data_IF_313976360810
#
_entry.id   IF_313976360810
#
_cell.length_a   1.000
_cell.length_b   1.000
_cell.length_c   1.000
_cell.angle_alpha   90.00
_cell.angle_beta   90.00
_cell.angle_gamma   90.00
#
_symmetry.space_group_name_H-M   'P 1'
#
loop_
_entity.id
_entity.type
_entity.pdbx_description
1 polymer ?
#
# COMPACT_ATOMS: atom_id res chain seq x y z
N UNK A 1 47.65 30.56 38.17
CA UNK A 1 46.91 31.45 39.08
C UNK A 1 45.07 30.08 40.03
N UNK A 2 45.53 30.10 41.06
CA UNK A 2 44.74 28.82 41.74
C UNK A 2 43.23 30.28 41.43
N UNK A 3 42.24 29.56 41.03
CA UNK A 3 41.30 30.29 40.85
C UNK A 3 40.38 29.59 42.56
N UNK A 4 40.67 30.91 43.34
CA UNK A 4 39.52 30.34 44.81
C UNK A 4 38.53 29.18 44.56
N UNK A 5 38.20 28.35 45.55
CA UNK A 5 37.17 27.07 45.46
C UNK A 5 35.44 28.53 45.70
N UNK A 6 35.51 29.27 45.86
CA UNK A 6 34.05 29.81 45.80
C UNK A 6 34.12 30.21 44.40
N UNK A 7 34.83 31.03 43.55
CA UNK A 7 34.64 31.24 41.96
C UNK A 7 34.16 29.69 41.61
N UNK A 8 35.47 29.08 41.57
CA UNK A 8 34.85 27.83 41.08
C UNK A 8 33.25 27.07 41.36
N UNK A 9 33.10 26.83 42.71
CA UNK A 9 31.26 26.51 42.77
C UNK A 9 30.50 27.45 42.23
N UNK A 10 30.57 28.97 42.16
CA UNK A 10 29.71 29.43 41.48
C UNK A 10 30.08 29.40 40.25
N UNK A 11 30.98 28.89 39.48
CA UNK A 11 31.03 28.68 37.92
C UNK A 11 30.52 27.45 37.72
N UNK A 12 30.14 26.59 38.41
CA UNK A 12 29.75 24.81 38.51
C UNK A 12 28.23 25.06 38.36
N UNK A 13 28.23 25.95 39.61
CA UNK A 13 26.47 26.64 39.91
C UNK A 13 25.70 27.10 38.55
N UNK A 14 26.82 27.86 37.97
CA UNK A 14 26.66 28.85 36.63
C UNK A 14 26.02 27.53 35.74
N UNK A 15 27.38 26.53 34.92
CA UNK A 15 26.96 25.60 34.26
C UNK A 15 26.17 24.77 34.05
N UNK A 16 25.45 24.76 35.41
CA UNK A 16 24.53 23.81 35.76
C UNK A 16 23.01 23.92 35.32
N UNK A 17 23.14 25.30 36.05
CA UNK A 17 21.56 26.27 35.60
C UNK A 17 21.57 26.22 33.91
N UNK A 18 22.62 26.41 33.18
CA UNK A 18 22.37 26.96 31.66
C UNK A 18 21.70 25.33 31.28
N UNK A 19 23.13 24.09 31.64
CA UNK A 19 23.03 22.90 31.16
C UNK A 19 21.35 22.71 31.63
N UNK A 20 20.63 22.95 32.75
CA UNK A 20 19.45 22.89 32.70
C UNK A 20 18.25 23.33 32.00
N UNK A 21 18.09 24.45 31.96
CA UNK A 21 17.85 24.91 30.88
C UNK A 21 17.70 24.93 29.62
N UNK A 22 19.05 24.47 29.14
CA UNK A 22 19.03 23.72 27.38
C UNK A 22 18.12 22.38 27.45
N UNK A 23 18.62 21.53 28.49
CA UNK A 23 17.51 20.21 28.42
C UNK A 23 16.34 20.29 28.49
N UNK A 24 15.57 21.42 29.33
CA UNK A 24 14.31 21.67 29.16
C UNK A 24 13.86 22.41 27.63
N UNK A 25 14.48 23.06 27.07
CA UNK A 25 14.46 23.70 25.84
C UNK A 25 14.27 22.05 24.69
N UNK A 26 15.64 21.24 24.99
CA UNK A 26 15.69 20.21 23.97
C UNK A 26 14.20 19.23 24.50
N UNK A 27 13.98 19.05 25.86
CA UNK A 27 12.56 18.31 26.19
C UNK A 27 11.49 19.01 25.46
N UNK A 28 11.85 20.29 25.46
CA UNK A 28 10.33 20.94 24.87
C UNK A 28 9.86 20.81 23.34
N UNK A 29 11.67 21.11 22.97
CA UNK A 29 11.34 20.57 21.39
C UNK A 29 11.03 18.91 21.06
N UNK A 30 11.57 18.14 21.94
CA UNK A 30 11.17 16.39 21.72
C UNK A 30 10.05 16.96 22.53
N UNK A 31 8.76 17.05 23.12
CA UNK A 31 7.82 17.00 23.26
C UNK A 31 6.76 17.80 22.53
N UNK A 32 6.80 18.73 21.37
CA UNK A 32 6.51 19.22 20.65
C UNK A 32 6.86 18.16 19.20
N UNK A 33 7.33 17.40 19.34
CA UNK A 33 7.38 16.07 18.21
C UNK A 33 6.46 15.05 18.67
N UNK A 34 6.18 14.94 19.78
CA UNK A 34 5.24 14.24 20.15
C UNK A 34 4.23 14.80 21.00
N UNK A 35 3.50 16.16 20.15
CA UNK A 35 2.10 16.23 20.26
C UNK A 35 1.14 15.14 19.51
N UNK A 36 -0.38 14.86 20.62
CA UNK A 36 -0.51 14.30 20.50
C UNK A 36 -1.96 15.27 19.63
N UNK A 37 -2.09 14.86 18.29
CA UNK A 37 -3.08 15.74 17.61
C UNK A 37 -4.66 15.33 18.27
N UNK A 38 -5.12 16.46 19.35
CA UNK A 38 -6.49 16.75 19.05
C UNK A 38 -7.29 17.81 18.29
N UNK A 39 -7.51 17.15 17.44
CA UNK A 39 -8.42 18.61 16.52
C UNK A 39 -10.21 17.60 16.17
N UNK A 40 -10.87 18.23 17.41
CA UNK A 40 -12.20 17.86 16.48
C UNK A 40 -12.45 18.96 15.40
N UNK A 41 -13.31 17.72 14.72
CA UNK A 41 -14.93 18.51 14.12
C UNK A 41 -14.39 19.12 12.38
N UNK A 42 -14.01 18.38 11.56
CA UNK A 42 -14.48 18.33 10.25
C UNK A 42 -13.73 18.35 9.32
N UNK A 43 -13.83 17.54 8.33
CA UNK A 43 -13.38 17.20 6.91
C UNK A 43 -11.86 17.11 7.05
N UNK A 44 -11.99 15.58 6.30
CA UNK A 44 -11.43 14.84 6.17
C UNK A 44 -9.54 14.98 5.05
N UNK A 45 -8.36 14.70 5.84
CA UNK A 45 -6.98 14.27 5.40
C UNK A 45 -6.66 12.69 5.50
N UNK A 46 -6.74 12.33 4.34
CA UNK A 46 -6.58 11.17 4.17
C UNK A 46 -5.01 10.49 5.16
N UNK A 47 -5.05 9.83 6.27
CA UNK A 47 -4.28 9.24 7.24
C UNK A 47 -4.34 8.14 6.78
N UNK A 48 -3.19 7.34 6.56
CA UNK A 48 -3.40 5.29 5.74
C UNK A 48 -4.11 4.78 7.06
N UNK A 49 -5.15 4.03 7.11
CA UNK A 49 -5.58 3.70 8.29
C UNK A 49 -4.82 2.32 8.00
N UNK A 50 -4.44 2.64 9.19
CA UNK A 50 -4.09 0.91 9.98
C UNK A 50 -5.24 0.42 9.69
N UNK A 51 -5.69 -0.69 9.36
CA UNK A 51 -7.34 -1.59 9.43
C UNK A 51 -6.72 -2.43 10.36
N UNK A 52 -7.38 -2.90 11.15
CA UNK A 52 -7.82 -3.71 12.56
C UNK A 52 -8.30 -4.80 11.82
N UNK A 53 -7.53 -6.11 11.72
CA UNK A 53 -7.47 -7.35 11.33
C UNK A 53 -8.95 -7.32 12.12
N UNK A 54 -9.96 -7.66 11.47
CA UNK A 54 -11.60 -7.73 11.43
C UNK A 54 -11.51 -9.11 11.66
N UNK A 55 -11.79 -10.18 12.61
CA UNK A 55 -11.27 -11.56 12.67
C UNK A 55 -12.61 -12.39 11.97
N UNK A 56 -13.21 -11.89 11.53
CA UNK A 56 -14.46 -12.33 10.52
C UNK A 56 -14.37 -11.73 9.17
N UNK A 57 -13.28 -10.39 8.69
CA UNK A 57 -13.22 -10.20 7.70
C UNK A 57 -13.35 -10.70 6.32
N UNK A 58 -14.21 -10.47 5.12
CA UNK A 58 -13.68 -10.94 3.64
C UNK A 58 -13.25 -9.96 3.10
N UNK A 59 -12.00 -10.64 2.35
CA UNK A 59 -10.94 -10.10 1.39
C UNK A 59 -11.64 -9.97 0.14
N UNK A 60 -11.71 -8.19 -0.64
CA UNK A 60 -12.05 -8.02 -2.08
C UNK A 60 -11.04 -7.39 -2.92
N UNK A 61 -11.27 -7.60 -3.98
CA UNK A 61 -10.42 -7.66 -5.08
C UNK A 61 -11.06 -6.28 -6.05
N UNK A 62 -10.09 -5.64 -6.16
CA UNK A 62 -10.87 -4.53 -7.69
C UNK A 62 -9.79 -4.46 -8.23
N UNK A 63 -9.96 -3.91 -9.97
CA UNK A 63 -8.89 -3.76 -10.90
C UNK A 63 -9.80 -2.21 -11.29
N UNK A 64 -8.64 -0.90 -11.44
CA UNK A 64 -8.83 0.49 -11.11
C UNK A 64 -7.89 0.71 -12.12
N UNK A 65 -8.73 1.73 -13.10
CA UNK A 65 -9.99 1.97 -12.96
C UNK A 65 -11.07 1.43 -13.56
N UNK A 66 -12.62 1.50 -13.09
CA UNK A 66 -13.42 0.51 -13.33
C UNK A 66 -13.96 0.64 -14.35
N UNK A 67 -14.22 1.48 -14.62
CA UNK A 67 -14.38 1.53 -16.68
C UNK A 67 -13.49 3.25 -17.14
N UNK A 68 -13.01 2.93 -18.61
CA UNK A 68 -12.01 3.89 -19.36
C UNK A 68 -12.27 3.64 -20.62
N UNK A 69 -12.51 4.74 -21.99
CA UNK A 69 -12.02 4.76 -23.29
C UNK A 69 -10.67 5.17 -23.53
N UNK A 70 -10.40 4.22 -24.29
CA UNK A 70 -8.78 4.46 -25.06
C UNK A 70 -8.78 4.67 -26.54
N UNK A 71 -7.99 5.43 -27.13
CA UNK A 71 -7.78 5.46 -28.17
C UNK A 71 -6.96 4.15 -28.96
N UNK A 72 -6.89 3.93 -29.82
CA UNK A 72 -5.77 2.68 -30.63
C UNK A 72 -4.47 3.77 -30.40
N UNK A 73 -3.80 2.74 -29.64
CA UNK A 73 -2.10 2.53 -29.71
C UNK A 73 -1.52 3.55 -28.32
N UNK A 74 -3.23 4.10 -27.37
CA UNK A 74 -2.90 4.67 -26.19
C UNK A 74 -2.38 3.38 -25.37
N UNK A 75 -2.03 4.04 -24.27
CA UNK A 75 -1.68 3.41 -22.77
C UNK A 75 -1.79 3.92 -21.69
N UNK A 76 -2.60 2.84 -20.97
CA UNK A 76 -3.03 3.36 -19.60
C UNK A 76 -2.33 2.50 -18.23
N UNK A 77 -2.13 2.61 -17.11
CA UNK A 77 -1.69 1.95 -15.83
C UNK A 77 -2.99 1.65 -15.37
N UNK A 78 -3.38 0.47 -14.77
CA UNK A 78 -4.30 -0.21 -14.31
C UNK A 78 -3.90 -1.10 -13.16
N UNK A 79 -4.29 -0.74 -11.64
CA UNK A 79 -4.06 -1.25 -10.24
C UNK A 79 -5.21 -2.39 -10.31
N UNK A 80 -4.33 -3.29 -9.67
CA UNK A 80 -5.22 -4.38 -8.77
C UNK A 80 -5.59 -4.01 -7.24
N UNK A 81 -6.12 -3.74 -6.75
CA UNK A 81 -6.05 -3.30 -5.44
C UNK A 81 -6.57 -4.20 -4.71
N UNK A 82 -6.45 -5.02 -3.47
CA UNK A 82 -6.84 -5.32 -2.16
C UNK A 82 -7.39 -4.50 -1.22
N UNK A 83 -9.05 -4.83 -0.93
CA UNK A 83 -9.66 -4.12 -0.14
C UNK A 83 -10.39 -4.54 1.34
N UNK A 84 -10.84 -4.29 2.16
CA UNK A 84 -11.50 -4.83 3.19
C UNK A 84 -10.72 -5.48 4.45
N UNK A 85 -10.05 -6.21 3.79
CA UNK A 85 -9.15 -7.32 4.65
C UNK A 85 -8.12 -7.36 4.18
N UNK A 86 -6.71 -6.86 5.16
CA UNK A 86 -4.94 -7.61 4.31
C UNK A 86 -5.24 -9.20 4.65
N UNK A 87 -4.77 -9.58 3.82
CA UNK A 87 -3.85 -10.88 3.55
C UNK A 87 -2.76 -11.03 3.67
N UNK A 88 -2.37 -13.10 4.00
CA UNK A 88 -0.76 -13.07 3.86
C UNK A 88 -0.34 -13.64 2.82
N UNK A 89 -1.25 -14.06 1.87
CA UNK A 89 -0.90 -14.80 0.82
C UNK A 89 -1.92 -14.56 -0.93
N UNK A 90 -1.43 -14.14 -1.82
CA UNK A 90 -2.52 -14.20 -2.77
C UNK A 90 -1.91 -14.90 -4.27
N UNK A 91 -3.13 -15.33 -4.52
CA UNK A 91 -2.90 -16.09 -6.30
C UNK A 91 -4.20 -14.79 -7.12
N UNK A 92 -3.55 -14.34 -7.75
CA UNK A 92 -4.38 -13.65 -8.47
C UNK A 92 -4.00 -13.61 -10.33
N UNK A 93 -5.63 -14.11 -10.61
CA UNK A 93 -5.82 -14.48 -12.05
C UNK A 93 -6.47 -13.47 -12.92
N UNK A 94 -6.05 -12.58 -13.52
CA UNK A 94 -7.32 -11.93 -14.49
C UNK A 94 -6.95 -12.25 -15.97
N UNK A 95 -7.84 -12.37 -16.68
CA UNK A 95 -8.22 -12.77 -17.81
C UNK A 95 -8.77 -11.56 -19.01
N UNK A 96 -8.43 -11.24 -19.89
CA UNK A 96 -9.14 -9.93 -20.54
C UNK A 96 -8.57 -10.36 -22.48
N UNK A 97 -9.65 -9.79 -23.09
CA UNK A 97 -9.30 -9.91 -24.69
C UNK A 97 -7.69 -9.48 -25.29
N UNK A 98 -6.65 -10.39 -25.72
CA UNK A 98 -5.55 -9.82 -26.70
C UNK A 98 -6.17 -9.38 -27.56
N UNK A 99 -6.99 -9.62 -28.40
CA UNK A 99 -7.15 -9.17 -29.74
C UNK A 99 -7.32 -7.40 -29.72
N UNK A 100 -7.68 -7.05 -28.29
CA UNK A 100 -7.88 -5.23 -28.47
C UNK A 100 -7.51 -4.90 -27.29
N UNK A 101 -6.41 -5.29 -26.12
CA UNK A 101 -5.28 -5.19 -25.44
C UNK A 101 -4.04 -6.28 -25.63
N UNK A 102 -3.06 -4.81 -25.40
CA UNK A 102 -1.25 -5.50 -24.87
C UNK A 102 -1.41 -5.36 -23.23
N UNK A 103 -1.24 -6.15 -22.68
CA UNK A 103 -0.29 -6.28 -21.21
C UNK A 103 1.05 -5.77 -20.95
N UNK A 104 1.52 -5.36 -20.73
CA UNK A 104 2.74 -4.94 -20.12
C UNK A 104 3.26 -4.60 -18.79
N UNK A 105 4.27 -4.74 -18.58
CA UNK A 105 4.88 -3.60 -17.13
C UNK A 105 4.09 -4.17 -16.18
N UNK A 106 3.99 -5.37 -15.73
CA UNK A 106 3.68 -6.08 -14.54
C UNK A 106 4.65 -5.54 -13.14
N UNK A 107 4.18 -4.83 -12.29
CA UNK A 107 4.99 -4.43 -11.05
C UNK A 107 4.34 -4.88 -9.77
N UNK A 108 4.91 -4.98 -8.85
CA UNK A 108 4.36 -5.63 -7.73
C UNK A 108 4.14 -4.42 -6.75
N UNK A 109 3.47 -4.46 -6.38
CA UNK A 109 2.73 -3.00 -5.88
C UNK A 109 3.26 -2.69 -4.23
N UNK A 110 2.16 -2.19 -3.04
CA UNK A 110 3.05 -2.37 -1.67
C UNK A 110 2.55 -3.18 -0.45
N UNK A 111 1.73 -3.61 -0.85
CA UNK A 111 0.54 -5.31 -0.72
C UNK A 111 2.00 -6.65 0.27
N UNK A 112 2.50 -6.62 -0.43
CA UNK A 112 3.34 -8.46 -0.60
C UNK A 112 4.79 -7.68 -0.90
N UNK A 113 5.76 -8.33 -0.19
CA UNK A 113 6.89 -7.98 -0.29
C UNK A 113 7.57 -8.57 -1.39
N UNK A 114 7.39 -10.05 -1.21
CA UNK A 114 7.70 -11.35 -2.04
C UNK A 114 6.71 -11.88 -3.27
N UNK A 115 7.07 -11.38 -4.45
CA UNK A 115 6.67 -12.16 -5.56
C UNK A 115 7.02 -13.62 -5.85
N UNK A 116 6.04 -14.52 -5.90
CA UNK A 116 6.85 -15.83 -6.19
C UNK A 116 6.23 -16.37 -7.96
N UNK A 117 5.63 -15.51 -8.38
CA UNK A 117 5.26 -15.68 -9.78
C UNK A 117 4.41 -14.55 -10.23
N UNK A 118 5.32 -14.23 -11.25
CA UNK A 118 4.53 -12.77 -12.03
C UNK A 118 4.60 -13.46 -13.24
N UNK A 119 3.35 -13.69 -14.42
CA UNK A 119 3.62 -13.83 -15.88
C UNK A 119 2.36 -13.21 -16.47
N UNK A 120 2.48 -13.10 -17.67
CA UNK A 120 1.52 -12.27 -18.87
C UNK A 120 1.93 -13.25 -19.91
N UNK A 121 0.89 -14.04 -20.27
CA UNK A 121 0.30 -14.58 -21.33
C UNK A 121 -1.30 -13.80 -21.92
N UNK A 122 -0.70 -14.15 -23.61
CA UNK A 122 -2.04 -13.42 -24.17
C UNK A 122 -3.49 -14.20 -23.77
N UNK A 123 -3.97 -12.48 -23.16
CA UNK A 123 -5.12 -12.68 -22.85
C UNK A 123 -5.53 -13.19 -21.10
N UNK A 124 -4.08 -13.53 -20.46
CA UNK A 124 -4.17 -13.87 -18.87
C UNK A 124 -2.74 -13.34 -18.45
N UNK A 125 -3.23 -12.91 -16.95
CA UNK A 125 -2.08 -12.46 -16.35
C UNK A 125 -2.05 -13.26 -15.29
N UNK A 126 -0.65 -13.84 -14.38
CA UNK A 126 -0.62 -14.70 -13.09
C UNK A 126 0.02 -13.87 -12.37
N UNK A 127 -0.59 -13.37 -11.33
CA UNK A 127 0.25 -12.98 -10.20
C UNK A 127 0.16 -13.79 -8.80
N UNK A 128 1.13 -14.18 -8.23
CA UNK A 128 1.02 -14.65 -6.87
C UNK A 128 2.30 -14.32 -6.22
N UNK A 129 2.05 -14.13 -4.83
CA UNK A 129 2.59 -13.11 -3.78
C UNK A 129 2.33 -14.02 -2.41
N UNK A 130 3.26 -13.04 -1.59
CA UNK A 130 3.16 -13.16 -0.24
C UNK A 130 3.79 -12.23 0.71
N UNK A 131 3.43 -11.96 1.98
CA UNK A 131 4.57 -10.83 3.07
C UNK A 131 6.00 -11.22 3.48
N UNK A 132 6.39 -12.41 3.06
CA UNK A 132 7.71 -12.89 3.12
C UNK A 132 8.15 -13.41 4.17
N UNK A 133 9.17 -13.85 4.62
CA UNK A 133 9.69 -14.07 6.20
C UNK A 133 9.90 -12.96 6.92
N UNK A 134 10.39 -12.07 6.07
CA UNK A 134 10.57 -9.95 6.19
C UNK A 134 9.35 -9.55 7.22
N UNK A 135 8.15 -9.81 6.23
CA UNK A 135 7.32 -9.18 6.69
C UNK A 135 7.03 -9.02 8.02
N UNK A 136 7.21 -8.39 8.70
CA UNK A 136 6.61 -8.73 10.42
C UNK A 136 5.57 -8.32 10.55
N UNK A 137 4.56 -9.36 10.29
CA UNK A 137 3.15 -9.28 11.19
C UNK A 137 2.04 -8.29 10.87
N UNK A 138 2.26 -7.39 9.64
CA UNK A 138 1.02 -6.43 9.47
C UNK A 138 0.68 -6.84 7.79
N UNK A 139 -0.55 -6.98 8.03
CA UNK A 139 -1.40 -7.05 6.79
C UNK A 139 -1.68 -5.91 6.24
N UNK A 140 -1.51 -5.58 5.25
CA UNK A 140 -2.01 -4.25 4.52
C UNK A 140 -3.04 -4.31 3.44
N UNK A 141 -3.86 -3.38 2.97
CA UNK A 141 -4.42 -3.56 2.19
C UNK A 141 -3.96 -2.58 1.11
N UNK A 142 -4.97 -2.23 -0.07
CA UNK A 142 -3.84 -1.18 -1.43
C UNK A 142 -3.42 -2.13 -2.55
N UNK A 143 -2.45 -1.19 -3.15
CA UNK A 143 -2.28 -1.99 -4.41
C UNK A 143 -1.10 -3.81 -4.21
N UNK A 144 -1.85 -4.44 -5.25
CA UNK A 144 -1.38 -5.94 -5.03
C UNK A 144 -0.41 -6.21 -6.29
N UNK A 145 -0.56 -5.46 -7.45
CA UNK A 145 0.48 -5.10 -8.18
C UNK A 145 -0.31 -3.94 -9.24
N UNK A 146 0.09 -4.09 -10.45
CA UNK A 146 -0.08 -2.78 -11.34
C UNK A 146 0.05 -3.25 -12.66
N UNK A 147 -0.46 -2.64 -13.69
CA UNK A 147 0.55 -3.52 -15.58
C UNK A 147 -0.12 -2.25 -16.30
N UNK A 148 0.45 -2.04 -17.27
CA UNK A 148 0.47 -1.21 -18.72
C UNK A 148 -0.66 -1.83 -19.22
N UNK A 149 -1.24 -1.46 -19.77
CA UNK A 149 -2.49 -1.71 -20.80
C UNK A 149 -2.11 -1.05 -22.05
N UNK A 150 -2.20 -1.22 -23.18
CA UNK A 150 -1.81 -1.02 -24.30
C UNK A 150 -3.52 -1.23 -25.66
N UNK A 151 -3.79 -0.52 -25.75
CA UNK A 151 -5.46 -0.20 -27.19
C UNK A 151 -4.42 -0.63 -28.30
N UNK A 152 -4.57 -1.93 -28.90
CA UNK A 152 -4.44 -2.47 -30.24
C UNK A 152 -5.49 -3.11 -30.96
N UNK A 153 -6.68 -3.09 -30.65
CA UNK A 153 -7.90 -3.21 -31.48
C UNK A 153 -9.08 -2.91 -31.09
N UNK A 154 -9.67 -2.22 -32.08
CA UNK A 154 -11.15 -1.69 -31.62
C UNK A 154 -12.45 -2.41 -30.92
N UNK A 155 -13.11 -1.82 -29.46
CA UNK A 155 -14.46 -2.83 -29.05
C UNK A 155 -14.20 -2.72 -27.56
N UNK A 156 -14.84 -3.35 -27.49
CA UNK A 156 -14.87 -3.48 -25.35
C UNK A 156 -14.01 -5.04 -25.20
N UNK A 157 -12.91 -4.71 -24.25
CA UNK A 157 -12.12 -5.92 -22.76
C UNK A 157 -12.82 -5.68 -22.02
N UNK A 158 -13.25 -6.71 -21.13
CA UNK A 158 -12.82 -6.69 -19.75
C UNK A 158 -11.44 -7.35 -19.34
N UNK A 159 -11.41 -6.86 -17.94
CA UNK A 159 -10.47 -7.05 -17.21
C UNK A 159 -10.74 -7.93 -16.24
N UNK A 160 -11.17 -8.99 -15.81
CA UNK A 160 -12.12 -10.04 -15.23
C UNK A 160 -10.96 -10.95 -14.62
N UNK A 161 -11.76 -11.12 -13.45
CA UNK A 161 -10.78 -12.00 -12.36
C UNK A 161 -11.45 -13.57 -12.61
N UNK A 162 -10.70 -14.58 -12.63
CA UNK A 162 -10.87 -15.88 -12.82
C UNK A 162 -11.23 -15.98 -11.61
N UNK A 163 -12.62 -15.95 -10.85
CA UNK A 163 -12.96 -16.44 -9.68
C UNK A 163 -12.00 -17.78 -9.17
N UNK A 164 -12.35 -18.75 -9.92
CA UNK A 164 -12.12 -20.30 -9.44
C UNK A 164 -10.36 -20.48 -9.47
N UNK A 165 -9.62 -19.57 -9.68
CA UNK A 165 -8.04 -19.87 -9.73
C UNK A 165 -7.64 -19.23 -9.00
N UNK A 166 -8.33 -17.40 -8.32
CA UNK A 166 -8.18 -16.11 -7.81
C UNK A 166 -8.38 -16.22 -6.59
N UNK A 167 -7.20 -16.39 -5.36
CA UNK A 167 -7.83 -16.73 -3.99
C UNK A 167 -6.92 -15.88 -3.01
N UNK A 168 -7.31 -15.35 -2.17
CA UNK A 168 -6.61 -14.66 -1.09
C UNK A 168 -6.92 -15.04 0.22
N UNK A 169 -5.21 -15.51 1.03
CA UNK A 169 -5.30 -16.40 1.80
C UNK A 169 -5.21 -15.72 3.57
N UNK A 170 -5.50 -16.14 4.49
CA UNK A 170 -5.53 -15.99 5.32
C UNK A 170 -5.60 -16.82 6.71
N UNK A 171 -4.61 -17.28 7.40
CA UNK A 171 -4.22 -18.36 8.23
C UNK A 171 -4.87 -19.41 7.63
N UNK A 172 -3.97 -19.71 6.45
CA UNK A 172 -4.37 -21.27 5.40
C UNK A 172 -5.80 -21.41 5.10
N UNK A 173 -6.70 -20.16 5.15
CA UNK A 173 -7.96 -20.28 4.29
C UNK A 173 -8.46 -19.39 3.10
N UNK A 174 -8.53 -19.36 2.23
CA UNK A 174 -9.14 -18.39 1.31
C UNK A 174 -10.56 -17.62 1.88
N UNK A 175 -10.08 -16.40 2.09
CA UNK A 175 -11.17 -15.14 2.35
C UNK A 175 -11.43 -14.15 1.28
N UNK A 176 -11.75 -14.68 0.07
CA UNK A 176 -11.84 -13.99 -1.03
C UNK A 176 -13.66 -13.71 -1.05
N UNK A 177 -14.15 -13.08 -1.25
CA UNK A 177 -15.49 -12.62 -1.34
C UNK A 177 -15.96 -11.95 -2.98
N UNK A 178 -15.55 -11.69 -3.03
CA UNK A 178 -15.84 -9.98 -4.44
C UNK A 178 -14.65 -9.86 -4.83
N UNK A 179 -14.31 -9.92 -6.32
CA UNK A 179 -13.88 -9.21 -7.01
C UNK A 179 -14.14 -8.61 -8.32
N UNK A 180 -13.61 -7.50 -8.37
CA UNK A 180 -14.23 -5.78 -9.12
C UNK A 180 -13.88 -6.05 -10.41
N UNK A 181 -14.31 -6.56 -11.86
CA UNK A 181 -13.66 -5.90 -12.76
C UNK A 181 -13.46 -4.55 -13.32
N UNK A 182 -12.99 -4.37 -14.35
CA UNK A 182 -12.45 -3.27 -15.10
C UNK A 182 -13.15 -3.52 -16.65
N UNK A 183 -13.62 -2.40 -17.20
CA UNK A 183 -14.04 -2.22 -18.80
C UNK A 183 -13.33 -1.18 -19.36
N UNK A 184 -12.46 -1.22 -20.68
CA UNK A 184 -12.03 -0.97 -21.22
C UNK A 184 -12.80 -0.70 -22.57
N UNK A 185 -12.91 0.67 -23.20
CA UNK A 185 -13.66 0.61 -24.42
C UNK A 185 -12.01 1.21 -25.47
N UNK A 186 -12.64 0.70 -26.52
CA UNK A 186 -11.13 0.87 -27.49
C UNK A 186 -11.49 1.02 -28.89
N UNK A 187 -11.63 3.06 -28.99
CA UNK A 187 -12.42 3.95 -30.82
C UNK A 187 -11.33 3.84 -31.42
#
# INVERSE_FOLDING_TARGET
MNLNNTVRKKMLLAVVAICSVIFILLAYRWLQTRGVAKCGLSTKCGAAEVVEVNKKGKASLAVKPTRTTLKSGEQMRVDVVLENVGVQATSVIITYDPRILKVSDVKNGVVFTNVLSQKVEDGKITFIADIGTQGKSELKMGTVFSFTVTAIGRGTSQLKFDTKATKTALRGGNILKSASSSTILVQ
#
